data_IF_939284014948
#
_entry.id   IF_939284014948
#
_cell.length_a   1.000
_cell.length_b   1.000
_cell.length_c   1.000
_cell.angle_alpha   90.00
_cell.angle_beta   90.00
_cell.angle_gamma   90.00
#
_symmetry.space_group_name_H-M   'P 1'
#
loop_
_entity.id
_entity.type
_entity.pdbx_description
1 polymer ?
#
# COMPACT_ATOMS: atom_id res chain seq x y z
N UNK A 1 -10.22 51.78 12.60
CA UNK A 1 -10.78 51.22 11.61
C UNK A 1 -9.26 50.34 11.30
N UNK A 2 -9.61 49.26 10.89
CA UNK A 2 -8.68 47.97 9.90
C UNK A 2 -7.77 47.40 10.68
N UNK A 3 -8.02 46.38 11.52
CA UNK A 3 -7.12 44.66 11.55
C UNK A 3 -7.07 44.63 10.33
N UNK A 4 -6.21 43.84 10.42
CA UNK A 4 -6.14 42.27 9.64
C UNK A 4 -4.92 41.96 9.41
N UNK A 5 -4.35 41.29 10.44
CA UNK A 5 -3.72 39.25 9.99
C UNK A 5 -3.42 39.31 8.88
N UNK A 6 -2.30 38.68 8.39
CA UNK A 6 -1.84 37.96 7.34
C UNK A 6 -0.72 37.01 7.81
N UNK A 7 -1.28 35.89 8.03
CA UNK A 7 -0.99 34.72 7.67
C UNK A 7 0.77 34.62 7.37
N UNK A 8 1.21 33.84 8.40
CA UNK A 8 2.07 32.71 7.61
C UNK A 8 1.64 31.87 6.56
N UNK A 9 1.93 32.35 5.45
CA UNK A 9 1.77 31.62 4.36
C UNK A 9 2.88 30.46 4.33
N UNK A 10 2.70 29.45 4.61
CA UNK A 10 3.66 27.90 4.46
C UNK A 10 4.21 28.05 3.11
N UNK A 11 5.39 28.44 2.83
CA UNK A 11 6.83 28.77 2.13
C UNK A 11 6.77 27.49 1.69
N UNK A 12 5.94 26.24 1.25
CA UNK A 12 5.77 24.86 0.29
C UNK A 12 7.16 24.93 -0.14
N UNK A 13 8.18 24.79 -0.07
CA UNK A 13 9.44 25.05 -0.44
C UNK A 13 9.78 24.19 -1.93
N UNK A 14 9.31 24.72 -2.81
CA UNK A 14 9.58 24.45 -4.04
C UNK A 14 10.99 25.33 -3.85
N UNK A 15 12.16 24.67 -3.51
CA UNK A 15 13.64 24.78 -3.52
C UNK A 15 13.85 25.31 -5.18
N UNK A 16 13.75 27.14 -5.77
CA UNK A 16 13.30 27.14 -7.16
C UNK A 16 15.10 27.19 -7.35
N UNK A 17 14.94 25.96 -8.24
CA UNK A 17 16.37 25.67 -8.79
C UNK A 17 17.39 26.26 -9.53
N UNK A 18 18.44 27.03 -9.32
CA UNK A 18 18.89 28.13 -10.29
C UNK A 18 19.22 27.31 -11.46
N UNK A 19 18.34 28.07 -12.68
CA UNK A 19 19.22 27.85 -13.85
C UNK A 19 20.23 27.59 -14.10
N UNK A 20 21.69 27.86 -13.22
CA UNK A 20 22.68 27.75 -13.69
C UNK A 20 23.16 25.93 -13.18
N UNK A 21 22.55 25.63 -12.70
CA UNK A 21 22.67 23.83 -11.96
C UNK A 21 22.76 23.21 -12.94
N UNK A 22 23.32 22.01 -13.56
CA UNK A 22 23.69 21.31 -14.31
C UNK A 22 22.47 20.20 -14.26
N UNK A 23 20.88 19.92 -14.92
CA UNK A 23 20.56 19.00 -14.56
C UNK A 23 20.97 17.83 -15.50
N UNK A 24 21.40 16.63 -14.09
CA UNK A 24 21.73 15.60 -14.50
C UNK A 24 20.62 14.54 -14.85
N UNK A 25 21.18 13.47 -15.39
CA UNK A 25 20.57 12.35 -15.94
C UNK A 25 20.57 11.78 -14.69
N UNK A 26 19.63 10.53 -13.99
CA UNK A 26 19.52 10.06 -13.23
C UNK A 26 20.24 8.38 -13.78
N UNK A 27 21.05 8.49 -12.78
CA UNK A 27 21.75 6.33 -13.16
C UNK A 27 21.06 5.52 -13.06
N UNK A 28 20.70 4.33 -13.06
CA UNK A 28 20.20 3.48 -13.08
C UNK A 28 21.03 2.15 -12.37
N UNK A 29 20.54 2.13 -11.22
CA UNK A 29 21.90 1.55 -10.25
C UNK A 29 21.50 0.10 -9.91
N UNK A 30 20.60 -0.15 -10.27
CA UNK A 30 20.73 -1.79 -9.37
C UNK A 30 19.27 -2.31 -10.44
N UNK A 31 18.98 -3.83 -9.92
CA UNK A 31 17.80 -4.58 -10.86
C UNK A 31 16.47 -4.66 -9.78
N UNK A 32 16.44 -4.13 -8.82
CA UNK A 32 15.43 -4.07 -7.52
C UNK A 32 14.33 -3.36 -8.06
N UNK A 33 13.47 -3.46 -7.91
CA UNK A 33 11.39 -3.30 -7.74
C UNK A 33 12.00 -1.48 -7.92
N UNK A 34 12.37 -1.01 -6.54
CA UNK A 34 12.22 -0.07 -5.78
C UNK A 34 13.29 1.16 -6.77
N UNK A 35 14.54 0.24 -6.96
CA UNK A 35 15.25 1.25 -8.12
C UNK A 35 14.42 1.84 -9.32
N UNK A 36 14.15 0.58 -9.94
CA UNK A 36 13.25 0.73 -11.16
C UNK A 36 11.92 1.39 -10.76
N UNK A 37 11.16 1.90 -9.36
CA UNK A 37 10.33 3.10 -9.59
C UNK A 37 10.80 4.09 -9.57
N UNK A 38 11.92 4.33 -8.29
CA UNK A 38 12.45 5.21 -8.04
C UNK A 38 13.28 6.29 -9.50
N UNK A 39 14.24 5.11 -10.04
CA UNK A 39 14.66 5.47 -11.63
C UNK A 39 13.62 6.21 -12.38
N UNK A 40 12.27 5.80 -12.16
CA UNK A 40 11.62 6.09 -13.46
C UNK A 40 10.61 7.41 -13.28
N UNK A 41 10.93 7.81 -11.29
CA UNK A 41 9.91 9.19 -11.49
C UNK A 41 11.14 10.20 -11.46
N UNK A 42 12.43 9.84 -11.35
CA UNK A 42 13.74 10.71 -11.46
C UNK A 42 14.04 11.58 -12.83
N UNK A 43 13.46 10.34 -13.42
CA UNK A 43 14.16 10.38 -15.16
C UNK A 43 12.80 11.27 -15.54
N UNK A 44 11.70 11.19 -15.23
CA UNK A 44 10.66 11.87 -15.91
C UNK A 44 10.68 13.48 -15.31
N UNK A 45 11.11 13.90 -13.83
CA UNK A 45 11.64 14.91 -13.00
C UNK A 45 13.08 15.71 -14.12
N UNK A 46 14.08 14.69 -14.15
CA UNK A 46 14.80 15.07 -15.49
C UNK A 46 14.48 15.42 -16.49
N UNK A 47 13.74 14.62 -17.44
CA UNK A 47 13.34 14.93 -18.84
C UNK A 47 12.18 16.63 -18.50
N UNK A 48 11.55 16.67 -17.85
CA UNK A 48 10.52 17.56 -17.49
C UNK A 48 11.04 19.42 -17.18
N UNK A 49 12.32 18.71 -16.30
CA UNK A 49 13.31 19.89 -16.19
C UNK A 49 13.89 20.32 -17.47
N UNK A 50 14.36 19.11 -18.08
CA UNK A 50 15.14 19.97 -19.39
C UNK A 50 14.28 20.74 -20.71
N UNK A 51 13.45 20.03 -20.75
CA UNK A 51 12.26 20.64 -21.31
C UNK A 51 11.68 22.08 -20.84
N UNK A 52 11.64 22.29 -19.72
CA UNK A 52 11.51 23.46 -18.64
C UNK A 52 12.32 24.75 -19.30
N UNK A 53 13.63 24.50 -19.20
CA UNK A 53 14.88 24.77 -19.26
C UNK A 53 15.39 25.23 -21.06
N UNK A 54 14.79 24.39 -21.65
CA UNK A 54 15.00 24.66 -23.27
C UNK A 54 14.22 25.42 -24.02
N UNK A 55 14.73 26.80 -24.48
CA UNK A 55 14.07 27.53 -25.62
C UNK A 55 13.98 27.22 -26.73
N UNK A 56 13.24 26.31 -27.22
CA UNK A 56 13.10 25.55 -28.45
C UNK A 56 14.12 24.08 -28.37
N UNK A 57 13.68 22.99 -29.17
CA UNK A 57 14.40 21.57 -29.03
C UNK A 57 14.58 21.23 -27.93
N UNK A 58 13.78 20.44 -26.95
CA UNK A 58 14.04 19.86 -25.50
C UNK A 58 14.82 18.02 -26.16
N UNK A 59 14.34 17.58 -27.03
CA UNK A 59 14.65 16.27 -27.00
C UNK A 59 16.20 15.95 -27.43
N UNK A 60 16.86 16.83 -28.26
CA UNK A 60 17.91 16.71 -28.81
C UNK A 60 18.74 16.75 -27.39
N UNK A 61 18.20 17.17 -26.20
CA UNK A 61 18.99 17.89 -24.73
C UNK A 61 18.77 16.42 -23.93
N UNK A 62 17.92 15.36 -23.77
CA UNK A 62 17.49 14.39 -23.26
C UNK A 62 18.16 13.19 -23.59
N UNK A 63 19.41 13.10 -22.43
CA UNK A 63 20.07 11.90 -22.73
C UNK A 63 19.93 10.65 -22.66
N UNK A 64 20.33 10.13 -23.95
CA UNK A 64 19.74 8.61 -23.86
C UNK A 64 19.79 7.65 -22.80
N UNK A 65 18.55 6.99 -22.82
CA UNK A 65 18.58 5.81 -21.40
C UNK A 65 19.27 4.90 -21.36
N UNK A 66 19.75 4.12 -22.68
CA UNK A 66 20.87 3.37 -22.85
C UNK A 66 22.40 3.98 -22.08
N UNK A 67 22.44 5.18 -22.23
CA UNK A 67 23.71 5.60 -21.56
C UNK A 67 23.90 6.12 -20.09
N UNK A 68 22.85 5.63 -19.44
CA UNK A 68 22.08 6.10 -17.66
C UNK A 68 22.24 4.89 -16.91
N UNK A 69 22.92 3.72 -18.06
CA UNK A 69 23.16 2.25 -17.27
C UNK A 69 24.44 2.38 -16.72
N UNK A 70 24.67 1.11 -15.51
CA UNK A 70 26.04 1.30 -15.19
C UNK A 70 26.97 0.52 -16.07
N UNK A 71 28.04 0.41 -16.04
CA UNK A 71 29.08 -0.73 -17.17
C UNK A 71 28.18 -2.01 -16.43
N UNK A 72 28.11 -2.64 -18.09
CA UNK A 72 28.10 -3.91 -18.00
C UNK A 72 26.62 -4.29 -17.67
N UNK A 73 25.65 -3.45 -16.85
CA UNK A 73 24.67 -3.89 -16.79
C UNK A 73 23.22 -4.17 -17.76
N UNK A 74 23.27 -3.18 -18.73
CA UNK A 74 22.48 -2.97 -19.82
C UNK A 74 22.72 -4.24 -20.95
N UNK A 75 23.90 -4.59 -21.13
CA UNK A 75 24.27 -5.61 -21.84
C UNK A 75 23.74 -7.21 -20.90
N UNK A 76 24.20 -7.06 -19.76
CA UNK A 76 23.34 -8.56 -18.78
C UNK A 76 21.94 -8.65 -19.01
N UNK A 77 21.38 -7.52 -18.47
CA UNK A 77 19.55 -7.24 -18.83
C UNK A 77 19.22 -7.87 -20.31
N UNK A 78 19.66 -7.23 -21.46
CA UNK A 78 19.83 -7.67 -22.83
C UNK A 78 19.61 -9.15 -22.62
N UNK A 79 20.42 -9.70 -22.09
CA UNK A 79 21.09 -11.19 -22.21
C UNK A 79 20.03 -12.25 -21.49
N UNK A 80 19.82 -11.40 -20.05
CA UNK A 80 19.31 -12.76 -19.18
C UNK A 80 17.72 -12.23 -19.34
N UNK A 81 17.33 -11.25 -19.36
CA UNK A 81 15.77 -10.77 -18.97
C UNK A 81 15.05 -10.55 -20.10
N UNK A 82 15.50 -9.80 -20.70
CA UNK A 82 15.01 -9.45 -21.96
C UNK A 82 14.89 -10.34 -23.24
N UNK A 83 16.29 -10.95 -23.30
CA UNK A 83 16.57 -11.93 -24.51
C UNK A 83 16.62 -11.22 -26.23
N UNK A 84 16.84 -9.88 -25.74
CA UNK A 84 17.01 -9.11 -27.13
C UNK A 84 18.44 -9.09 -26.99
N UNK A 85 19.07 -8.64 -28.72
CA UNK A 85 20.34 -8.30 -28.49
C UNK A 85 20.25 -6.47 -28.16
N UNK A 86 21.90 -6.26 -28.00
CA UNK A 86 22.38 -4.98 -27.40
C UNK A 86 22.17 -3.48 -28.42
N UNK A 87 21.76 -3.90 -29.94
CA UNK A 87 21.88 -3.27 -30.51
C UNK A 87 20.37 -2.77 -30.75
N UNK A 88 19.14 -4.18 -30.72
CA UNK A 88 17.94 -3.64 -30.50
C UNK A 88 17.14 -3.34 -29.33
N UNK A 89 18.32 -2.91 -28.30
CA UNK A 89 17.62 -2.41 -26.96
C UNK A 89 17.84 -0.82 -27.53
N UNK A 90 16.91 -0.23 -28.18
CA UNK A 90 16.56 1.54 -28.17
C UNK A 90 16.35 1.70 -27.07
N UNK A 91 15.74 3.34 -26.87
CA UNK A 91 15.60 3.85 -25.66
C UNK A 91 14.04 3.46 -24.97
N UNK A 92 13.30 2.93 -26.40
CA UNK A 92 11.68 3.01 -26.03
C UNK A 92 11.55 1.32 -25.54
N UNK A 93 12.39 0.85 -25.97
CA UNK A 93 12.22 -1.29 -26.38
C UNK A 93 12.68 -0.88 -24.35
N UNK A 94 13.41 -0.08 -23.84
CA UNK A 94 14.04 -0.19 -22.54
C UNK A 94 13.00 0.22 -21.65
N UNK A 95 12.39 1.06 -22.49
CA UNK A 95 11.48 2.41 -21.02
C UNK A 95 10.10 1.13 -21.55
N UNK A 96 9.85 1.05 -22.18
CA UNK A 96 8.76 -0.61 -22.15
C UNK A 96 8.81 -1.86 -21.40
N UNK A 97 10.20 -2.05 -21.43
CA UNK A 97 10.59 -3.49 -20.51
C UNK A 97 10.16 -2.94 -19.30
N UNK A 98 11.12 -1.91 -18.71
CA UNK A 98 11.33 -1.18 -17.27
C UNK A 98 9.79 -0.85 -16.51
N UNK A 99 8.79 -0.36 -17.65
CA UNK A 99 7.54 -0.17 -17.26
C UNK A 99 6.57 -1.56 -16.67
N UNK A 100 6.84 -2.30 -18.14
CA UNK A 100 6.58 -4.06 -17.50
C UNK A 100 7.11 -4.64 -16.13
N UNK A 101 8.28 -4.17 -16.17
CA UNK A 101 8.70 -4.79 -14.77
C UNK A 101 7.78 -4.10 -13.45
N UNK A 102 7.69 -2.94 -13.48
CA UNK A 102 7.27 -2.28 -12.48
C UNK A 102 5.20 -2.16 -12.56
N UNK A 103 5.12 -2.82 -13.29
CA UNK A 103 3.88 -2.82 -13.46
C UNK A 103 3.84 -4.79 -13.10
N UNK A 104 4.33 -5.18 -13.12
CA UNK A 104 4.52 -6.91 -13.01
C UNK A 104 3.94 -6.95 -11.21
N UNK A 105 5.00 -6.28 -10.92
CA UNK A 105 4.69 -6.51 -9.44
C UNK A 105 3.80 -5.66 -8.19
N UNK A 106 3.10 -6.40 -7.90
CA UNK A 106 1.71 -6.12 -7.59
C UNK A 106 0.47 -5.31 -7.92
N UNK A 107 -0.15 -5.97 -9.12
CA UNK A 107 -1.50 -5.60 -9.44
C UNK A 107 -2.66 -6.53 -9.69
N UNK A 108 -1.85 -8.24 -9.16
CA UNK A 108 -2.16 -9.30 -9.46
C UNK A 108 -2.81 -10.32 -8.39
N UNK A 109 -2.21 -9.76 -7.29
CA UNK A 109 -1.87 -10.87 -6.35
C UNK A 109 -2.27 -9.82 -5.02
N UNK A 110 -2.79 -8.56 -4.79
CA UNK A 110 -3.37 -8.12 -3.49
C UNK A 110 -4.97 -8.40 -3.94
N UNK A 111 -5.62 -9.33 -3.70
CA UNK A 111 -7.19 -9.63 -3.57
C UNK A 111 -8.08 -8.29 -3.21
N UNK A 112 -8.98 -7.86 -3.52
CA UNK A 112 -9.30 -6.56 -2.98
C UNK A 112 -10.12 -6.94 -1.42
N UNK A 113 -9.05 -6.48 -0.45
CA UNK A 113 -9.03 -6.75 1.01
C UNK A 113 -10.73 -6.62 1.10
N UNK A 114 -11.42 -5.40 1.19
CA UNK A 114 -12.81 -4.92 1.48
C UNK A 114 -13.78 -6.52 0.77
N UNK A 115 -13.62 -6.68 -0.27
CA UNK A 115 -14.36 -7.56 -0.86
C UNK A 115 -14.12 -9.22 0.09
N UNK A 116 -13.01 -9.56 -0.14
CA UNK A 116 -12.23 -10.51 0.27
C UNK A 116 -12.99 -10.44 2.05
N UNK A 117 -12.85 -9.45 2.67
CA UNK A 117 -13.23 -9.38 4.21
C UNK A 117 -14.80 -9.55 3.85
N UNK A 118 -15.50 -8.62 3.07
CA UNK A 118 -17.31 -9.11 3.26
C UNK A 118 -17.28 -10.55 2.37
N UNK A 119 -16.79 -11.02 2.17
CA UNK A 119 -16.97 -12.87 1.76
C UNK A 119 -16.73 -13.56 3.12
N UNK A 120 -15.58 -13.43 3.38
CA UNK A 120 -15.48 -14.41 4.45
C UNK A 120 -16.03 -13.98 6.06
N UNK A 121 -16.00 -12.73 6.03
CA UNK A 121 -16.77 -12.21 7.74
C UNK A 121 -18.20 -12.13 7.35
N UNK A 122 -19.18 -13.08 6.64
CA UNK A 122 -20.77 -13.17 7.02
C UNK A 122 -20.86 -14.02 8.11
N UNK A 123 -21.29 -13.39 9.03
CA UNK A 123 -22.21 -13.87 10.48
C UNK A 123 -23.39 -14.90 9.65
N UNK A 124 -22.95 -16.11 9.86
CA UNK A 124 -24.52 -16.55 10.05
C UNK A 124 -25.75 -16.93 10.59
N UNK A 125 -26.01 -15.78 10.39
CA UNK A 125 -27.59 -15.25 11.28
C UNK A 125 -29.04 -16.43 10.86
N UNK A 126 -28.75 -17.19 10.42
CA UNK A 126 -29.37 -18.58 10.46
C UNK A 126 -29.32 -19.45 11.34
N UNK A 127 -28.31 -19.67 12.22
CA UNK A 127 -28.00 -20.00 13.98
C UNK A 127 -28.37 -19.22 14.59
N UNK A 128 -29.88 -19.76 15.38
CA UNK A 128 -30.25 -19.02 16.53
C UNK A 128 -29.46 -19.34 17.65
N UNK A 129 -29.10 -18.71 18.47
CA UNK A 129 -28.58 -18.65 19.69
C UNK A 129 -29.53 -19.20 21.00
N UNK A 130 -29.58 -20.74 20.50
CA UNK A 130 -30.47 -21.44 21.06
C UNK A 130 -29.70 -21.70 22.56
N UNK A 131 -28.69 -21.50 23.04
CA UNK A 131 -28.06 -21.39 24.12
C UNK A 131 -29.03 -21.42 25.55
N UNK A 132 -29.91 -20.88 25.22
CA UNK A 132 -30.73 -20.18 26.08
C UNK A 132 -32.39 -20.02 26.40
N UNK A 133 -32.62 -21.27 24.95
CA UNK A 133 -34.07 -20.72 24.59
C UNK A 133 -34.67 -21.82 24.57
N UNK A 134 -34.14 -22.92 25.13
CA UNK A 134 -34.61 -24.46 25.36
C UNK A 134 -34.64 -24.40 26.84
N UNK A 135 -35.52 -25.40 27.28
CA UNK A 135 -35.70 -25.36 29.16
C UNK A 135 -34.51 -25.80 29.93
N UNK A 136 -33.25 -26.52 29.02
CA UNK A 136 -31.92 -26.80 29.49
C UNK A 136 -31.46 -25.41 29.27
N UNK A 137 -31.05 -24.49 28.65
CA UNK A 137 -30.87 -23.14 28.42
C UNK A 137 -31.34 -22.22 29.75
N UNK A 138 -32.70 -22.20 30.39
CA UNK A 138 -33.18 -21.78 31.45
C UNK A 138 -32.57 -22.09 32.76
N UNK A 139 -32.32 -23.86 32.57
CA UNK A 139 -31.65 -24.29 33.72
C UNK A 139 -30.41 -23.87 34.14
N UNK A 140 -29.83 -23.89 33.10
CA UNK A 140 -28.05 -23.34 32.78
C UNK A 140 -28.28 -21.76 33.93
N UNK A 141 -29.06 -21.13 33.06
CA UNK A 141 -29.30 -19.79 33.58
C UNK A 141 -29.62 -20.16 34.81
N UNK A 142 -30.53 -20.42 35.36
CA UNK A 142 -30.67 -20.32 36.84
C UNK A 142 -30.16 -21.14 37.27
N UNK A 143 -28.86 -22.19 37.00
CA UNK A 143 -27.82 -22.15 37.86
C UNK A 143 -26.83 -21.48 38.08
N UNK A 144 -26.46 -20.62 36.85
CA UNK A 144 -25.35 -19.73 36.91
C UNK A 144 -25.79 -18.23 38.12
N UNK A 145 -27.30 -17.56 37.73
CA UNK A 145 -27.40 -17.06 38.43
C UNK A 145 -27.54 -17.13 40.27
N UNK A 146 -27.71 -18.14 40.32
CA UNK A 146 -27.73 -19.00 41.65
C UNK A 146 -26.51 -19.17 42.59
N UNK A 147 -25.22 -19.19 41.96
CA UNK A 147 -23.93 -19.22 41.42
C UNK A 147 -23.70 -17.83 42.05
N UNK A 148 -24.23 -16.79 41.33
CA UNK A 148 -23.47 -15.37 41.14
C UNK A 148 -24.45 -14.39 42.48
N UNK A 149 -25.17 -15.28 43.16
CA UNK A 149 -25.85 -14.79 44.35
C UNK A 149 -24.67 -14.09 45.64
N UNK A 150 -25.06 -13.04 45.95
CA UNK A 150 -24.21 -12.39 46.80
C UNK A 150 -25.05 -11.77 48.34
N UNK A 151 -24.88 -11.92 49.80
CA UNK A 151 -23.94 -13.14 50.49
C UNK A 151 -24.35 -14.19 50.19
N UNK A 152 -23.12 -15.10 50.68
CA UNK A 152 -23.30 -16.49 50.63
C UNK A 152 -24.65 -17.27 51.22
N UNK A 153 -25.05 -16.64 52.17
CA UNK A 153 -26.03 -17.27 52.88
C UNK A 153 -27.38 -17.04 52.16
N UNK A 154 -27.69 -16.22 51.30
CA UNK A 154 -28.71 -15.97 50.64
C UNK A 154 -28.74 -17.27 49.29
N UNK A 155 -27.43 -17.07 48.89
CA UNK A 155 -27.33 -18.57 47.72
C UNK A 155 -27.93 -19.90 48.15
N UNK A 156 -27.18 -20.42 49.51
CA UNK A 156 -27.54 -21.40 50.14
C UNK A 156 -28.79 -21.53 50.45
N UNK A 157 -29.69 -20.44 50.78
CA UNK A 157 -31.28 -20.79 51.08
C UNK A 157 -31.75 -20.79 49.26
N UNK A 158 -31.83 -19.98 48.74
CA UNK A 158 -32.09 -20.11 47.20
C UNK A 158 -31.92 -21.86 47.14
N UNK A 159 -30.66 -21.67 46.64
CA UNK A 159 -30.36 -23.51 46.33
C UNK A 159 -31.02 -24.32 47.03
N UNK A 160 -31.06 -24.60 48.38
CA UNK A 160 -32.25 -25.48 49.16
C UNK A 160 -33.50 -25.58 48.45
N UNK A 161 -34.15 -24.19 48.46
CA UNK A 161 -35.23 -24.51 48.07
C UNK A 161 -35.62 -24.65 46.65
N UNK A 162 -34.73 -24.22 45.72
CA UNK A 162 -35.02 -25.11 44.29
C UNK A 162 -34.85 -26.57 43.95
N UNK A 163 -33.95 -26.85 45.16
CA UNK A 163 -33.87 -28.56 45.12
C UNK A 163 -35.06 -29.08 45.82
N UNK A 164 -36.44 -28.29 46.74
CA UNK A 164 -37.44 -29.46 47.06
C UNK A 164 -38.42 -28.73 46.60
N UNK A 165 -38.30 -28.10 45.19
CA UNK A 165 -39.40 -28.15 44.20
C UNK A 165 -39.03 -28.65 43.15
N UNK A 166 -37.90 -29.52 42.70
CA UNK A 166 -37.64 -30.33 41.51
C UNK A 166 -38.49 -31.71 41.95
#
# INVERSE_FOLDING_TARGET
PINIDKRTDDDDGRDAIPIFTPVLPPRFPSTSHASHVKWRKERREYEESVRNRAKGGAEDKIVPIRTTFDEGLLPMWCRLRWQISIDDATNEVILTEIDKIISSVKNNNVPDVDNEMREMLCMDLSESDQFFTGDDGKQQLYRVLIASLEPRALREEVERTVRFKA
#
